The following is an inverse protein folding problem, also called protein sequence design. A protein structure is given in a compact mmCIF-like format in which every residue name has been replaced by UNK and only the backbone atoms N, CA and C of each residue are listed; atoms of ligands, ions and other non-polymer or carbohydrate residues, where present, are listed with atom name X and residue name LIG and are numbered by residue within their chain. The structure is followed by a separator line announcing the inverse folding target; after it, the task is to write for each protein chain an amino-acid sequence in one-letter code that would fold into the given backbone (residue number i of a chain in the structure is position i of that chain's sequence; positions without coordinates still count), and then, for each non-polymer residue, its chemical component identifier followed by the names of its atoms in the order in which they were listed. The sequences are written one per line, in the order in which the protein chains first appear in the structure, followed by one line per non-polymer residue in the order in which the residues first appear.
data_IF_437965317866
#
_entry.id   IF_437965317866
#
_cell.length_a   1.000
_cell.length_b   1.000
_cell.length_c   1.000
_cell.angle_alpha   90.00
_cell.angle_beta   90.00
_cell.angle_gamma   90.00
#
_symmetry.space_group_name_H-M   'P 1'
#
loop_
_entity.id
_entity.type
_entity.pdbx_description
1 polymer ?
#
# COMPACT_ATOMS: atom_id res chain seq x y z
N UNK A 1 7.49 -4.70 10.91
CA UNK A 1 7.55 -6.28 10.78
C UNK A 1 8.57 -6.44 9.60
N UNK A 2 9.70 -6.79 10.09
CA UNK A 2 10.75 -6.65 8.86
C UNK A 2 10.26 -8.45 8.73
N UNK A 3 9.95 -8.97 7.50
CA UNK A 3 9.86 -10.15 6.80
C UNK A 3 11.23 -10.68 6.74
N UNK A 4 11.50 -12.42 7.50
CA UNK A 4 12.61 -13.39 7.23
C UNK A 4 12.20 -14.48 6.62
N UNK A 5 13.47 -15.13 6.59
CA UNK A 5 13.48 -16.53 6.22
C UNK A 5 11.94 -17.44 6.91
N UNK A 6 12.19 -17.21 8.01
CA UNK A 6 10.82 -18.04 9.60
C UNK A 6 9.90 -17.06 8.97
N UNK A 7 9.67 -15.75 8.69
CA UNK A 7 8.05 -15.43 8.28
C UNK A 7 7.81 -16.37 6.79
N UNK A 8 8.82 -16.37 6.22
CA UNK A 8 8.22 -17.13 4.50
C UNK A 8 8.06 -18.60 4.86
N UNK A 9 8.88 -19.07 6.02
CA UNK A 9 8.26 -20.51 5.72
C UNK A 9 7.51 -20.69 7.06
N UNK A 10 6.76 -19.69 7.75
CA UNK A 10 5.53 -20.03 8.32
C UNK A 10 4.44 -19.47 7.57
N UNK A 11 4.13 -18.97 6.17
CA UNK A 11 3.37 -19.66 5.10
C UNK A 11 3.54 -20.44 4.33
N UNK A 12 2.65 -21.40 4.09
CA UNK A 12 2.65 -22.25 3.29
C UNK A 12 2.15 -21.61 1.81
N UNK A 13 2.53 -22.36 0.71
CA UNK A 13 1.92 -22.22 -0.57
C UNK A 13 1.20 -22.74 -1.41
N UNK A 14 0.51 -23.06 -1.97
CA UNK A 14 -0.36 -23.89 -2.64
C UNK A 14 -0.32 -25.20 -2.45
N UNK A 15 0.97 -25.76 -2.26
CA UNK A 15 1.20 -27.22 -1.93
C UNK A 15 1.67 -27.55 -0.93
N UNK A 16 1.74 -26.78 -0.01
CA UNK A 16 0.93 -26.71 1.57
C UNK A 16 3.04 -26.69 1.85
N UNK A 17 3.85 -25.79 1.27
CA UNK A 17 5.71 -26.12 1.40
C UNK A 17 5.73 -24.47 2.26
N UNK A 18 6.55 -24.83 2.85
CA UNK A 18 6.90 -23.35 3.53
C UNK A 18 7.44 -22.40 2.29
N UNK A 19 7.17 -21.29 2.24
CA UNK A 19 7.79 -20.21 1.25
C UNK A 19 9.19 -19.92 1.43
N UNK A 20 9.50 -19.33 0.69
CA UNK A 20 10.98 -19.03 0.42
C UNK A 20 11.34 -17.44 -0.28
N UNK A 21 12.52 -16.84 -0.91
CA UNK A 21 12.36 -15.68 -1.08
C UNK A 21 12.58 -16.14 -2.75
N UNK A 22 12.61 -17.34 -3.29
CA UNK A 22 12.89 -17.68 -4.31
C UNK A 22 10.99 -17.61 -5.15
N UNK A 23 10.12 -17.98 -4.17
CA UNK A 23 8.78 -17.75 -4.39
C UNK A 23 8.40 -16.43 -4.48
N UNK A 24 8.97 -15.33 -3.84
CA UNK A 24 8.87 -14.03 -4.54
C UNK A 24 9.40 -13.43 -5.69
N UNK A 25 11.00 -14.41 -5.55
CA UNK A 25 11.37 -14.08 -7.34
C UNK A 25 10.14 -14.04 -8.48
N UNK A 26 9.77 -15.62 -7.88
CA UNK A 26 9.20 -16.30 -9.14
C UNK A 26 7.48 -15.06 -9.26
N UNK A 27 7.08 -14.79 -8.10
CA UNK A 27 6.24 -14.13 -8.60
C UNK A 27 6.08 -12.61 -9.34
N UNK A 28 7.57 -12.16 -9.21
CA UNK A 28 8.15 -11.02 -9.72
C UNK A 28 7.95 -11.14 -11.22
N UNK A 29 8.84 -12.41 -11.49
CA UNK A 29 9.35 -12.87 -12.64
C UNK A 29 7.91 -13.05 -13.18
N UNK A 30 6.53 -13.39 -13.06
CA UNK A 30 5.68 -13.81 -13.67
C UNK A 30 4.66 -12.64 -14.01
N UNK A 31 4.89 -11.64 -13.77
CA UNK A 31 4.51 -10.11 -13.50
C UNK A 31 4.83 -9.05 -14.97
N UNK A 32 6.48 -9.32 -14.97
CA UNK A 32 7.38 -8.51 -15.70
C UNK A 32 8.41 -9.12 -15.90
N UNK A 33 9.28 -8.82 -17.37
CA UNK A 33 10.33 -9.35 -18.08
C UNK A 33 11.21 -8.66 -16.32
N UNK A 34 12.16 -9.57 -15.99
CA UNK A 34 13.02 -9.28 -15.07
C UNK A 34 14.51 -8.05 -15.17
N UNK A 35 14.95 -7.78 -16.65
CA UNK A 35 16.03 -7.44 -17.21
C UNK A 35 15.77 -5.92 -17.40
N UNK A 36 14.54 -5.58 -17.11
CA UNK A 36 13.98 -4.15 -17.12
C UNK A 36 13.59 -4.22 -15.35
N UNK A 37 13.86 -4.74 -14.59
CA UNK A 37 13.30 -3.94 -12.91
C UNK A 37 14.92 -3.69 -12.20
N UNK A 38 14.88 -2.79 -11.66
CA UNK A 38 15.82 -2.96 -10.13
C UNK A 38 14.88 -3.36 -9.30
N UNK A 39 15.74 -4.06 -7.92
CA UNK A 39 14.76 -4.98 -7.48
C UNK A 39 15.36 -4.15 -5.54
N UNK A 40 14.94 -3.61 -4.83
CA UNK A 40 14.98 -3.43 -3.66
C UNK A 40 14.68 -3.83 -2.46
N UNK A 41 15.29 -4.73 -1.79
CA UNK A 41 14.69 -5.44 -0.48
C UNK A 41 15.48 -4.72 1.40
N UNK A 42 14.25 -4.54 2.19
CA UNK A 42 14.60 -4.36 3.50
C UNK A 42 14.33 -5.35 4.05
N UNK A 43 14.89 -6.04 4.69
CA UNK A 43 14.94 -6.96 5.83
C UNK A 43 15.57 -6.73 7.12
N UNK A 44 15.38 -7.44 8.48
CA UNK A 44 15.92 -7.15 9.27
C UNK A 44 16.26 -8.26 10.19
N UNK A 45 16.82 -9.56 8.97
CA UNK A 45 17.51 -10.93 9.88
C UNK A 45 18.51 -11.01 8.49
N UNK A 46 19.72 -11.12 9.17
CA UNK A 46 20.96 -11.62 8.33
C UNK A 46 20.80 -12.85 7.40
N UNK A 47 20.16 -13.62 7.64
CA UNK A 47 19.74 -15.04 6.27
C UNK A 47 19.55 -14.75 5.05
N UNK A 48 18.65 -13.80 5.37
CA UNK A 48 17.84 -13.45 3.64
C UNK A 48 19.01 -12.91 2.69
N UNK A 49 19.93 -11.75 3.46
CA UNK A 49 21.02 -11.29 2.83
C UNK A 49 21.57 -12.47 2.05
N UNK A 50 21.69 -13.93 1.78
CA UNK A 50 22.72 -13.88 1.77
C UNK A 50 22.66 -14.83 -0.17
N UNK A 51 20.97 -14.15 -0.63
CA UNK A 51 20.57 -15.13 -1.47
C UNK A 51 19.99 -13.89 -2.86
N UNK A 52 20.45 -12.61 -3.10
CA UNK A 52 20.82 -11.52 -3.42
C UNK A 52 21.83 -10.84 -3.96
N UNK A 53 22.91 -11.68 -4.47
CA UNK A 53 24.14 -11.43 -5.47
C UNK A 53 24.16 -10.04 -5.89
N UNK A 54 22.86 -9.07 -6.69
CA UNK A 54 23.09 -8.59 -7.21
C UNK A 54 22.55 -6.52 -7.08
N UNK A 55 21.86 -6.57 -5.73
CA UNK A 55 21.29 -5.26 -5.49
C UNK A 55 21.77 -4.88 -4.35
N UNK A 56 21.67 -3.13 -4.11
CA UNK A 56 22.35 -2.41 -3.20
C UNK A 56 21.25 -2.72 -1.93
N UNK A 57 21.88 -3.55 -0.88
CA UNK A 57 21.09 -4.49 0.13
C UNK A 57 21.87 -2.99 1.16
N UNK A 58 20.43 -2.60 2.00
CA UNK A 58 20.55 -1.44 3.25
C UNK A 58 20.32 -2.36 4.29
N UNK A 59 21.22 -3.14 5.40
CA UNK A 59 20.49 -3.37 7.20
C UNK A 59 20.34 -2.10 8.05
N UNK A 60 18.98 -2.56 7.98
CA UNK A 60 18.30 -1.57 9.04
C UNK A 60 18.34 -2.31 10.90
N UNK A 61 18.59 -1.97 11.29
CA UNK A 61 18.06 -2.23 13.01
C UNK A 61 16.62 -2.96 12.64
N UNK A 62 16.04 -4.02 12.80
CA UNK A 62 14.19 -3.58 13.71
C UNK A 62 13.76 -3.36 14.95
N UNK A 63 12.71 -2.42 14.82
CA UNK A 63 12.27 -2.02 15.73
C UNK A 63 11.31 -3.32 16.71
N UNK A 64 11.83 -3.55 18.03
CA UNK A 64 10.77 -4.60 19.03
C UNK A 64 9.46 -4.96 18.18
N UNK A 65 9.71 -6.52 18.31
CA UNK A 65 8.02 -7.40 17.90
C UNK A 65 7.00 -6.99 18.74
N UNK A 66 5.89 -5.72 18.44
CA UNK A 66 5.02 -5.51 18.92
C UNK A 66 3.90 -6.73 18.50
N UNK A 67 3.68 -8.00 20.11
CA UNK A 67 2.89 -9.26 20.15
C UNK A 67 1.37 -8.86 19.27
N UNK A 68 1.11 -9.79 18.55
CA UNK A 68 -0.15 -10.15 17.64
C UNK A 68 -1.48 -9.48 18.45
N UNK A 69 -1.97 -9.98 20.02
CA UNK A 69 -2.78 -9.73 20.82
C UNK A 69 -2.64 -8.03 20.92
N UNK A 70 -1.48 -7.44 20.95
CA UNK A 70 -1.69 -5.70 21.00
C UNK A 70 -1.88 -5.22 19.74
N UNK A 71 -1.75 -5.45 19.02
CA UNK A 71 -2.31 -5.02 17.87
C UNK A 71 -3.74 -3.96 17.56
N UNK A 72 -4.62 -4.11 18.74
CA UNK A 72 -5.93 -3.45 18.41
C UNK A 72 -5.60 -2.30 19.68
N UNK A 73 -4.40 -1.95 20.32
CA UNK A 73 -4.38 -0.51 20.87
C UNK A 73 -3.86 0.02 19.68
N UNK A 74 -5.07 1.43 19.95
CA UNK A 74 -4.71 2.45 19.06
C UNK A 74 -3.13 3.08 18.67
N UNK A 75 -2.66 3.46 19.82
CA UNK A 75 -1.44 3.77 19.79
C UNK A 75 -0.48 2.97 19.81
N UNK A 76 -0.84 1.61 19.78
CA UNK A 76 0.60 0.76 19.63
C UNK A 76 0.11 0.86 17.54
N UNK A 77 -1.07 0.58 17.39
CA UNK A 77 -1.20 0.64 15.65
C UNK A 77 -0.40 1.68 15.28
N UNK A 78 -0.79 2.59 15.79
CA UNK A 78 -0.26 4.31 14.80
C UNK A 78 1.49 4.23 15.26
N UNK A 79 1.68 3.71 16.31
CA UNK A 79 3.47 3.89 16.13
C UNK A 79 3.70 2.66 15.35
N UNK A 80 3.52 1.55 14.95
CA UNK A 80 3.89 0.86 13.78
C UNK A 80 3.46 1.08 13.03
N UNK A 81 2.59 1.67 12.11
CA UNK A 81 2.14 2.53 11.51
C UNK A 81 3.17 3.63 10.73
N UNK A 82 3.70 4.64 11.93
CA UNK A 82 4.59 5.32 11.42
C UNK A 82 6.24 4.74 11.23
N UNK A 83 6.54 3.51 12.21
CA UNK A 83 7.99 3.24 12.05
C UNK A 83 7.78 2.76 10.46
N UNK A 84 6.81 1.67 9.98
CA UNK A 84 6.59 1.14 8.74
C UNK A 84 6.92 2.40 7.56
N UNK A 85 5.99 3.44 7.88
CA UNK A 85 6.36 4.44 6.94
C UNK A 85 7.41 4.62 6.83
N UNK A 86 8.49 5.13 7.67
CA UNK A 86 9.65 5.41 8.09
C UNK A 86 10.66 4.66 6.87
N UNK A 87 10.73 3.03 7.41
CA UNK A 87 11.26 2.24 6.66
C UNK A 87 10.78 1.98 5.45
N UNK A 88 9.76 2.21 4.92
CA UNK A 88 9.75 2.14 3.34
C UNK A 88 9.57 3.53 3.10
N UNK A 89 9.54 4.89 3.54
CA UNK A 89 10.44 6.03 2.62
C UNK A 89 11.86 5.72 2.73
N UNK A 90 12.31 5.12 3.76
CA UNK A 90 13.95 5.01 3.80
C UNK A 90 14.28 4.12 2.67
N UNK A 91 13.67 2.71 2.04
CA UNK A 91 13.85 1.97 1.45
C UNK A 91 13.70 2.84 0.15
N UNK A 92 12.83 3.23 -0.47
CA UNK A 92 12.52 4.18 -1.29
C UNK A 92 13.33 4.99 -2.25
N UNK A 93 14.28 6.33 -0.55
CA UNK A 93 14.89 6.62 -1.14
C UNK A 93 16.48 6.00 -1.28
N UNK A 94 16.78 4.72 -0.64
CA UNK A 94 17.69 4.52 -1.01
C UNK A 94 18.17 3.54 -2.56
N UNK A 95 16.70 3.26 -2.50
CA UNK A 95 16.76 2.52 -4.25
C UNK A 95 16.34 3.21 -5.04
N UNK A 96 15.07 4.11 -4.90
CA UNK A 96 15.21 4.82 -6.54
C UNK A 96 16.08 5.43 -6.95
N UNK A 97 16.50 5.83 -7.94
CA UNK A 97 17.45 6.24 -8.84
C UNK A 97 17.05 6.96 -9.90
N UNK A 98 16.37 6.40 -11.08
CA UNK A 98 15.99 6.39 -12.33
C UNK A 98 14.81 5.68 -12.98
N UNK A 99 14.42 5.04 -12.44
CA UNK A 99 13.21 4.27 -12.75
C UNK A 99 11.87 5.11 -12.36
N UNK A 100 11.05 5.28 -14.10
CA UNK A 100 10.03 6.10 -13.72
C UNK A 100 8.46 5.48 -13.30
N UNK A 101 8.47 3.95 -12.71
CA UNK A 101 7.67 3.03 -12.03
C UNK A 101 8.40 2.48 -11.04
N UNK A 102 7.23 2.83 -9.77
CA UNK A 102 7.82 1.75 -8.46
C UNK A 102 6.75 1.08 -8.54
N UNK A 103 6.84 -0.23 -7.72
CA UNK A 103 5.93 -1.56 -7.42
C UNK A 103 6.71 -2.09 -5.85
N UNK A 104 5.68 -1.05 -5.03
CA UNK A 104 5.60 -1.81 -3.74
C UNK A 104 4.85 -2.71 -3.44
N UNK A 105 5.38 -3.82 -2.78
CA UNK A 105 5.08 -5.58 -2.48
C UNK A 105 5.42 -5.78 -1.12
N UNK A 106 4.51 -6.08 -0.23
CA UNK A 106 4.56 -6.46 1.16
C UNK A 106 4.97 -7.94 0.76
N UNK A 107 6.23 -8.86 1.78
CA UNK A 107 6.76 -10.19 1.75
C UNK A 107 5.83 -10.97 1.94
N UNK A 108 4.23 -10.70 2.84
CA UNK A 108 3.84 -12.11 2.39
C UNK A 108 2.38 -12.06 1.40
N UNK A 109 2.78 -11.28 0.33
CA UNK A 109 2.17 -12.02 -0.78
C UNK A 109 2.20 -13.12 -1.86
N UNK A 110 1.45 -14.06 -1.71
CA UNK A 110 1.60 -15.66 -2.24
C UNK A 110 1.21 -15.96 -3.58
N UNK A 111 0.29 -15.15 -3.99
CA UNK A 111 -0.57 -14.65 -5.23
C UNK A 111 -0.63 -12.95 -5.70
N UNK A 112 -0.19 -13.08 -6.99
CA UNK A 112 -1.04 -12.21 -7.72
C UNK A 112 -1.09 -12.58 -9.20
N UNK A 113 -2.70 -11.93 -9.48
CA UNK A 113 -2.72 -12.20 -10.74
C UNK A 113 -2.45 -12.58 -11.98
N UNK A 114 -2.06 -13.01 -12.96
CA UNK A 114 -1.20 -12.96 -14.31
C UNK A 114 -1.45 -11.44 -14.80
N UNK A 115 -0.63 -11.14 -14.90
CA UNK A 115 -0.52 -9.40 -15.60
C UNK A 115 -1.46 -8.05 -15.03
N UNK A 116 -1.34 -8.35 -14.28
CA UNK A 116 -1.75 -7.60 -12.88
C UNK A 116 -1.00 -6.29 -12.80
N UNK A 117 0.22 -6.30 -12.40
CA UNK A 117 0.84 -5.08 -12.40
C UNK A 117 1.12 -4.50 -13.87
N UNK A 118 1.12 -5.27 -14.87
CA UNK A 118 1.33 -4.93 -16.45
C UNK A 118 0.22 -4.15 -16.69
N UNK A 119 -1.36 -4.24 -16.00
CA UNK A 119 -2.03 -3.75 -15.91
C UNK A 119 -2.50 -2.12 -15.35
N UNK A 120 -1.79 -2.12 -14.38
CA UNK A 120 -1.89 -0.98 -13.63
C UNK A 120 -0.80 -0.36 -14.29
N UNK A 121 0.58 -0.49 -14.90
CA UNK A 121 1.38 0.05 -15.42
C UNK A 121 0.56 1.05 -16.80
N UNK A 122 0.01 0.10 -17.44
CA UNK A 122 -1.04 0.84 -18.86
C UNK A 122 -2.16 1.72 -18.51
N UNK A 123 -2.73 1.42 -16.79
CA UNK A 123 -4.08 2.48 -16.83
C UNK A 123 -2.79 3.93 -16.53
N UNK A 124 -2.02 3.91 -15.56
CA UNK A 124 -1.01 4.94 -15.39
C UNK A 124 -0.37 5.35 -16.74
N UNK A 125 0.23 4.83 -17.54
CA UNK A 125 0.94 5.47 -18.94
C UNK A 125 -0.42 6.15 -19.88
N UNK A 126 -1.71 5.10 -19.75
CA UNK A 126 -2.96 6.04 -20.46
C UNK A 126 -3.37 7.28 -20.04
N UNK A 127 -3.09 7.61 -19.12
CA UNK A 127 -3.68 8.42 -17.81
C UNK A 127 -2.72 8.90 -16.98
N UNK A 128 -2.73 10.60 -17.52
CA UNK A 128 -1.55 11.41 -16.90
C UNK A 128 -2.33 12.51 -15.59
N UNK A 129 -3.12 11.70 -15.05
CA UNK A 129 -3.80 12.51 -14.21
C UNK A 129 -3.98 10.86 -12.72
N UNK A 130 -3.25 9.76 -13.47
CA UNK A 130 -3.37 8.50 -12.23
C UNK A 130 -1.79 8.46 -12.27
N UNK A 131 -1.21 8.12 -10.87
CA UNK A 131 0.08 7.61 -10.55
C UNK A 131 -0.03 7.06 -9.29
N UNK A 132 -1.25 6.67 -8.61
CA UNK A 132 -1.05 5.84 -7.84
C UNK A 132 -1.90 4.65 -7.85
N UNK A 133 -1.40 3.23 -8.09
CA UNK A 133 -2.91 2.19 -8.53
C UNK A 133 -2.56 1.15 -7.25
N UNK A 134 -3.79 0.36 -6.89
CA UNK A 134 -3.58 -0.77 -6.05
C UNK A 134 -4.83 -1.59 -6.88
N UNK A 135 -4.77 -3.15 -6.36
CA UNK A 135 -5.76 -3.96 -6.64
C UNK A 135 -6.27 -4.20 -5.19
N UNK A 136 -7.41 -5.69 -5.14
CA UNK A 136 -7.85 -5.90 -4.07
C UNK A 136 -7.30 -6.99 -3.56
N UNK A 137 -6.90 -6.69 -2.02
CA UNK A 137 -6.57 -7.91 -1.34
C UNK A 137 -7.64 -8.60 -1.01
N UNK A 138 -7.75 -10.12 -1.16
CA UNK A 138 -8.49 -11.13 -0.22
C UNK A 138 -7.45 -12.05 0.46
N UNK A 139 -7.76 -12.69 1.38
CA UNK A 139 -7.55 -12.97 2.76
C UNK A 139 -7.88 -14.99 2.40
N UNK A 140 -6.20 -15.18 1.85
CA UNK A 140 -6.19 -16.61 1.92
C UNK A 140 -7.58 -17.19 0.36
N UNK A 141 -8.23 -18.29 0.45
CA UNK A 141 -8.70 -19.09 -0.53
C UNK A 141 -10.62 -18.40 -0.55
N UNK A 142 -10.40 -17.37 0.90
CA UNK A 142 -11.70 -17.04 0.67
C UNK A 142 -12.44 -15.93 0.31
N UNK A 143 -12.40 -16.59 -1.27
CA UNK A 143 -13.71 -15.54 -2.40
C UNK A 143 -14.33 -15.11 -1.74
N UNK A 144 -14.21 -13.07 -1.93
CA UNK A 144 -14.98 -12.57 -2.18
C UNK A 144 -14.79 -11.47 -0.43
N UNK A 145 -13.80 -12.22 -0.06
CA UNK A 145 -13.25 -11.49 1.81
C UNK A 145 -12.29 -10.07 0.63
N UNK A 146 -12.57 -9.71 2.15
CA UNK A 146 -11.59 -8.05 2.01
C UNK A 146 -10.65 -8.07 2.89
N UNK A 147 -9.14 -8.30 2.53
CA UNK A 147 -8.39 -8.84 3.79
C UNK A 147 -8.01 -7.20 4.27
N UNK A 148 -7.58 -6.55 3.41
CA UNK A 148 -7.46 -4.68 3.94
C UNK A 148 -8.44 -3.78 3.89
N UNK A 149 -8.71 -3.28 4.71
CA UNK A 149 -9.86 -2.53 4.88
C UNK A 149 -8.79 -0.83 4.91
N UNK A 150 -7.88 -0.62 4.29
CA UNK A 150 -7.26 0.72 4.19
C UNK A 150 -7.74 1.67 2.45
N UNK A 151 -8.41 1.22 1.65
CA UNK A 151 -8.49 1.06 0.18
C UNK A 151 -10.19 1.67 0.28
N UNK A 152 -10.59 2.65 0.27
CA UNK A 152 -12.00 3.54 0.55
C UNK A 152 -11.67 5.04 -0.52
N UNK A 153 -12.73 4.99 -0.71
CA UNK A 153 -13.33 6.26 -1.00
C UNK A 153 -14.66 7.49 -0.41
N UNK A 154 -14.74 8.68 -0.53
CA UNK A 154 -15.74 9.15 0.46
C UNK A 154 -14.81 9.80 1.56
N UNK A 155 -15.60 10.34 2.78
CA UNK A 155 -15.51 10.52 3.67
C UNK A 155 -15.26 9.55 4.72
N UNK A 156 -14.32 9.82 5.70
CA UNK A 156 -13.67 8.68 6.87
C UNK A 156 -15.56 9.32 7.74
N UNK A 157 -16.00 8.46 8.81
CA UNK A 157 -17.18 8.66 9.82
C UNK A 157 -16.43 9.25 11.04
N UNK A 158 -15.72 10.24 11.46
CA UNK A 158 -14.67 10.50 12.21
C UNK A 158 -15.43 11.75 12.66
N UNK A 159 -15.06 12.02 14.03
CA UNK A 159 -15.68 13.31 14.79
C UNK A 159 -15.47 14.73 13.95
N UNK A 160 -16.28 15.07 13.32
CA UNK A 160 -15.95 16.57 12.97
C UNK A 160 -17.11 17.81 13.07
N UNK A 161 -17.48 17.92 14.28
CA UNK A 161 -18.16 19.15 15.07
C UNK A 161 -16.61 20.52 14.68
N UNK A 162 -15.50 19.86 14.76
CA UNK A 162 -14.96 21.09 14.44
C UNK A 162 -14.01 21.28 13.44
N UNK A 163 -14.16 20.57 12.42
CA UNK A 163 -13.56 20.94 11.26
C UNK A 163 -14.84 21.04 10.26
N UNK A 164 -16.09 21.23 9.91
CA UNK A 164 -17.18 21.90 9.28
C UNK A 164 -17.30 23.20 9.89
N UNK A 165 -17.51 24.20 9.29
CA UNK A 165 -18.13 25.43 9.72
C UNK A 165 -19.56 25.34 9.91
N UNK A 166 -20.52 26.18 10.53
CA UNK A 166 -21.58 26.09 11.03
C UNK A 166 -22.82 25.97 9.05
N UNK A 167 -21.86 26.62 7.92
CA UNK A 167 -22.59 27.00 6.66
C UNK A 167 -22.36 25.73 5.90
N UNK A 168 -21.42 24.65 6.19
CA UNK A 168 -20.92 23.30 5.78
C UNK A 168 -21.97 22.72 6.27
N UNK A 169 -22.32 22.36 7.49
CA UNK A 169 -23.45 21.66 8.57
C UNK A 169 -24.71 22.03 7.59
N UNK A 170 -25.18 22.87 7.75
CA UNK A 170 -26.25 23.40 7.44
C UNK A 170 -26.55 22.88 5.59
N UNK A 171 -25.63 22.90 4.80
CA UNK A 171 -25.28 22.62 3.37
C UNK A 171 -26.16 21.31 3.72
N UNK A 172 -25.84 20.61 4.69
CA UNK A 172 -25.74 19.17 4.83
C UNK A 172 -24.81 18.13 4.55
N UNK A 173 -23.52 18.39 4.50
CA UNK A 173 -22.05 18.29 4.14
C UNK A 173 -22.08 16.69 5.23
N UNK A 174 -22.40 17.04 6.81
CA UNK A 174 -22.36 15.68 7.66
C UNK A 174 -23.58 14.72 6.85
N UNK A 175 -24.51 14.39 5.90
CA UNK A 175 -25.47 14.16 5.70
C UNK A 175 -24.72 13.08 4.39
N UNK A 176 -23.97 13.85 3.73
CA UNK A 176 -22.91 13.38 2.75
C UNK A 176 -22.09 12.35 3.08
N UNK A 177 -21.60 12.48 4.30
CA UNK A 177 -20.15 11.45 4.84
C UNK A 177 -20.58 10.13 4.34
N UNK A 178 -20.08 9.34 4.13
CA UNK A 178 -19.99 7.85 3.90
C UNK A 178 -18.02 7.27 3.70
N UNK A 179 -18.16 6.14 4.05
CA UNK A 179 -17.09 5.72 4.02
C UNK A 179 -17.44 4.64 2.77
N UNK A 180 -17.11 4.72 1.40
CA UNK A 180 -17.35 3.36 0.44
C UNK A 180 -15.99 2.48 0.37
N UNK A 181 -16.06 1.37 1.23
CA UNK A 181 -15.53 0.43 0.58
C UNK A 181 -14.84 0.22 -0.33
N UNK A 182 -13.39 -0.28 -0.85
CA UNK A 182 -13.37 -0.87 -2.34
C UNK A 182 -13.99 -1.89 -3.00
N UNK A 183 -14.50 -3.04 -2.16
CA UNK A 183 -15.20 -3.92 -2.34
C UNK A 183 -16.70 -3.57 -2.72
N UNK A 184 -17.37 -2.41 -2.14
CA UNK A 184 -18.46 -1.92 -2.82
C UNK A 184 -18.35 -1.06 -3.85
N UNK A 185 -17.08 -0.28 -4.52
CA UNK A 185 -17.24 0.86 -4.69
C UNK A 185 -16.48 -0.51 -6.08
N UNK A 186 -16.08 -1.56 -6.30
CA UNK A 186 -15.48 -2.38 -7.58
C UNK A 186 -17.10 -3.04 -7.72
N UNK A 187 -18.29 -2.89 -7.38
CA UNK A 187 -19.50 -3.89 -7.29
C UNK A 187 -19.93 -3.12 -9.03
N UNK A 188 -19.94 -3.69 -9.74
CA UNK A 188 -20.37 -3.53 -11.36
C UNK A 188 -19.19 -2.98 -11.74
N UNK A 189 -17.89 -3.00 -11.83
CA UNK A 189 -16.79 -2.40 -12.68
C UNK A 189 -15.96 -3.74 -13.47
N UNK A 190 -15.86 -3.04 -14.46
CA UNK A 190 -15.02 -4.04 -15.45
C UNK A 190 -13.42 -4.04 -15.33
N UNK A 191 -12.91 -5.68 -15.53
CA UNK A 191 -11.23 -5.54 -15.39
C UNK A 191 -10.57 -4.09 -16.26
N UNK A 192 -11.15 -3.37 -17.07
CA UNK A 192 -10.88 -2.41 -17.55
C UNK A 192 -11.19 -0.92 -16.74
N UNK A 193 -11.91 -1.07 -16.15
CA UNK A 193 -12.08 0.13 -15.10
C UNK A 193 -10.95 0.62 -14.28
N UNK A 194 -11.06 1.64 -13.40
CA UNK A 194 -10.61 2.20 -12.53
C UNK A 194 -11.48 2.57 -11.70
N UNK A 195 -11.09 2.51 -9.95
CA UNK A 195 -11.97 3.01 -8.97
C UNK A 195 -11.00 3.91 -8.34
N UNK A 196 -11.51 4.95 -7.98
CA UNK A 196 -11.00 6.36 -7.71
C UNK A 196 -11.22 6.06 -6.37
N UNK A 197 -9.67 6.29 -5.39
CA UNK A 197 -10.01 6.14 -4.11
C UNK A 197 -9.71 7.60 -3.36
N UNK A 198 -9.95 7.90 -2.00
CA UNK A 198 -9.38 8.49 -0.92
C UNK A 198 -8.46 8.39 -0.20
N UNK A 199 -8.44 6.60 -0.31
CA UNK A 199 -6.91 6.72 0.74
C UNK A 199 -6.80 4.55 -0.04
N UNK A 200 -5.52 4.47 0.32
CA UNK A 200 -5.31 3.26 -0.65
C UNK A 200 -4.31 2.83 0.69
N UNK A 201 -4.21 1.17 0.38
CA UNK A 201 -3.64 0.84 1.09
C UNK A 201 -1.98 0.10 0.04
N UNK A 202 -1.17 -0.62 0.81
CA UNK A 202 0.49 -1.12 0.06
C UNK A 202 0.39 -2.00 -0.15
N UNK A 203 -0.23 -3.49 0.10
CA UNK A 203 -0.19 -4.63 -0.11
C UNK A 203 0.85 -5.12 -1.21
N UNK A 204 0.18 -4.18 -2.53
CA UNK A 204 0.58 -4.12 -3.65
C UNK A 204 0.48 -3.18 -4.26
N UNK A 205 1.29 -1.83 -4.20
CA UNK A 205 0.77 -0.74 -4.86
C UNK A 205 1.84 -0.01 -5.79
N UNK A 206 1.22 0.46 -7.25
CA UNK A 206 2.11 1.30 -8.08
C UNK A 206 2.34 2.69 -7.86
N UNK A 207 3.16 3.18 -7.89
CA UNK A 207 3.52 4.30 -8.01
C UNK A 207 4.26 5.29 -9.06
N UNK A 208 4.45 6.07 -9.44
CA UNK A 208 5.14 6.97 -10.62
C UNK A 208 6.17 7.51 -9.68
N UNK A 209 7.48 7.11 -10.36
CA UNK A 209 8.29 8.12 -9.26
C UNK A 209 8.45 9.33 -9.21
N UNK A 210 7.55 10.46 -10.57
CA UNK A 210 8.07 11.79 -10.26
C UNK A 210 7.01 12.37 -8.98
N UNK A 211 5.89 11.32 -8.95
CA UNK A 211 5.38 11.66 -7.10
C UNK A 211 6.23 12.11 -6.10
N UNK A 212 6.97 10.90 -5.83
CA UNK A 212 8.24 10.71 -4.98
C UNK A 212 9.04 12.30 -5.45
N UNK A 213 9.54 12.37 -6.39
CA UNK A 213 10.47 13.64 -6.80
C UNK A 213 9.79 14.88 -6.76
N UNK A 214 8.44 14.94 -6.46
CA UNK A 214 7.38 16.05 -6.31
C UNK A 214 7.29 16.01 -4.54
N UNK A 215 7.86 14.95 -3.96
CA UNK A 215 7.99 15.15 -2.27
C UNK A 215 6.91 13.96 -2.06
N UNK A 216 6.11 13.03 -2.61
CA UNK A 216 5.05 11.97 -1.96
C UNK A 216 6.37 11.62 -1.04
N UNK A 217 5.36 10.87 0.35
CA UNK A 217 6.24 10.01 0.80
C UNK A 217 5.09 9.10 1.98
N UNK A 218 5.40 7.92 2.25
CA UNK A 218 4.67 7.23 3.42
C UNK A 218 4.48 8.68 4.52
N UNK A 219 3.27 9.13 4.77
CA UNK A 219 3.09 9.33 6.31
C UNK A 219 3.63 8.57 7.30
N UNK A 220 4.61 9.19 7.80
CA UNK A 220 4.99 8.67 9.06
C UNK A 220 3.99 9.40 10.40
N UNK A 221 3.14 10.12 10.14
CA UNK A 221 2.62 10.37 11.01
C UNK A 221 0.44 11.02 10.27
N UNK A 222 -0.23 11.20 11.30
CA UNK A 222 -1.60 11.46 10.96
C UNK A 222 -1.18 12.49 9.71
N UNK A 223 -2.41 12.85 8.68
CA UNK A 223 -2.06 14.13 7.61
C UNK A 223 -2.94 14.85 7.97
N UNK A 224 -4.56 14.02 8.21
CA UNK A 224 -5.55 14.81 8.29
C UNK A 224 -5.85 15.31 9.59
N UNK A 225 -6.15 16.34 9.91
CA UNK A 225 -6.44 17.52 10.62
C UNK A 225 -5.48 17.82 11.99
N UNK A 226 -4.04 17.18 11.61
CA UNK A 226 -3.03 17.95 12.09
C UNK A 226 -2.57 19.39 12.34
N UNK A 227 -2.14 20.08 13.63
CA UNK A 227 -1.73 21.43 13.75
C UNK A 227 -0.81 21.43 14.39
N UNK A 228 0.21 22.42 14.62
CA UNK A 228 1.42 22.36 15.84
C UNK A 228 0.74 22.63 16.99
N UNK A 229 1.57 21.17 17.14
CA UNK A 229 1.11 20.67 18.65
C UNK A 229 0.20 20.07 19.49
N UNK A 230 -0.61 19.19 17.89
CA UNK A 230 -1.62 18.59 17.96
C UNK A 230 -1.60 17.50 17.24
N UNK A 231 -1.88 16.31 17.13
CA UNK A 231 -1.52 15.05 16.09
C UNK A 231 -2.70 14.94 15.44
N UNK A 232 -2.81 14.82 14.43
CA UNK A 232 -3.81 14.54 13.13
C UNK A 232 -4.72 13.57 13.97
N UNK A 233 -5.24 12.49 13.01
CA UNK A 233 -6.38 12.10 13.56
C UNK A 233 -6.75 10.40 12.26
N UNK A 234 -6.05 11.28 10.86
CA UNK A 234 -6.42 10.11 9.82
C UNK A 234 -5.11 10.09 8.69
N UNK A 235 -5.46 8.98 8.01
CA UNK A 235 -4.09 9.46 6.97
C UNK A 235 -2.52 8.72 7.41
N UNK A 236 -2.96 8.18 8.18
CA UNK A 236 -0.87 7.45 8.03
C UNK A 236 -0.33 6.44 7.11
N UNK A 237 0.76 6.44 7.34
CA UNK A 237 1.57 5.70 6.32
C UNK A 237 0.81 5.59 5.20
N UNK A 238 0.05 4.33 4.32
CA UNK A 238 -0.26 4.23 3.19
C UNK A 238 -1.38 5.15 2.70
N UNK A 239 -2.46 4.96 3.81
CA UNK A 239 -4.05 6.14 3.31
C UNK A 239 -3.51 7.75 3.23
N UNK A 240 -2.37 8.06 3.88
CA UNK A 240 -1.79 9.02 3.76
C UNK A 240 -1.63 9.52 2.37
N UNK A 241 -1.18 8.80 1.47
CA UNK A 241 -0.26 8.91 -0.16
C UNK A 241 -1.51 10.15 -0.58
N UNK A 242 -2.89 9.29 -0.97
CA UNK A 242 -3.94 10.09 -1.74
C UNK A 242 -4.32 11.66 -1.18
N UNK A 243 -4.10 11.62 -0.11
CA UNK A 243 -4.39 12.70 0.92
C UNK A 243 -2.93 13.94 0.76
N UNK A 244 -1.99 13.07 0.94
CA UNK A 244 -0.88 14.50 -0.36
C UNK A 244 -0.97 14.30 -1.93
N UNK A 245 -1.04 13.43 -2.18
CA UNK A 245 -0.82 13.91 -3.61
C UNK A 245 -1.83 14.06 -4.23
N UNK A 246 -2.77 14.66 -3.19
CA UNK A 246 -3.94 15.48 -4.37
C UNK A 246 -3.76 16.91 -4.94
N UNK A 247 -2.65 17.63 -4.70
CA UNK A 247 -2.03 18.84 -4.90
C UNK A 247 -0.97 18.61 -6.10
N UNK A 248 -0.76 17.32 -6.46
CA UNK A 248 0.23 16.50 -7.29
C UNK A 248 0.09 16.52 -8.55
N UNK A 249 0.67 16.57 -9.90
CA UNK A 249 0.89 16.24 -11.24
C UNK A 249 0.52 14.50 -11.32
N UNK A 250 -0.25 14.49 -11.77
CA UNK A 250 -0.89 13.06 -11.76
C UNK A 250 -0.62 11.97 -10.87
N UNK A 251 -1.23 12.99 -9.30
CA UNK A 251 -1.65 12.53 -7.74
C UNK A 251 -2.65 11.51 -7.63
N UNK A 252 -3.34 11.67 -8.75
CA UNK A 252 -4.69 10.30 -8.56
C UNK A 252 -4.90 9.42 -8.07
N UNK A 253 -5.02 8.94 -7.14
CA UNK A 253 -5.06 7.70 -6.60
C UNK A 253 -6.37 6.07 -7.02
N UNK A 254 -6.04 5.36 -7.20
CA UNK A 254 -7.12 4.23 -8.47
C UNK A 254 -6.75 2.82 -7.51
N UNK A 255 -7.84 2.08 -7.77
CA UNK A 255 -7.70 0.65 -7.61
C UNK A 255 -7.89 0.10 -9.23
N UNK A 256 -7.69 -0.88 -9.46
CA UNK A 256 -8.42 -1.50 -10.30
C UNK A 256 -9.55 -2.15 -10.50
N UNK A 257 -10.86 -2.10 -11.42
CA UNK A 257 -12.24 -2.73 -11.16
C UNK A 257 -12.19 -3.94 -11.49
N UNK A 258 -13.61 -4.40 -11.46
CA UNK A 258 -13.45 -5.95 -11.54
C UNK A 258 -13.26 -6.65 -10.18
N UNK A 259 -12.39 -8.42 -11.03
CA UNK A 259 -12.27 -9.19 -9.98
C UNK A 259 -10.46 -8.79 -10.08
N UNK A 260 -9.30 -8.28 -10.51
CA UNK A 260 -8.02 -8.16 -10.13
C UNK A 260 -7.86 -8.47 -8.89
N UNK A 261 -7.13 -9.15 -8.07
CA UNK A 261 -6.67 -9.96 -7.04
C UNK A 261 -5.34 -10.12 -6.76
N UNK A 262 -4.87 -9.68 -5.38
CA UNK A 262 -3.75 -10.20 -4.78
C UNK A 262 -4.35 -11.06 -3.44
N UNK A 263 -3.41 -12.42 -3.12
CA UNK A 263 -3.65 -12.90 -2.11
C UNK A 263 -2.50 -12.99 -1.10
N UNK A 264 -2.55 -12.14 0.10
CA UNK A 264 -1.12 -12.14 1.30
C UNK A 264 -1.69 -13.48 1.81
N UNK A 265 -0.83 -14.36 2.68
CA UNK A 265 -0.92 -14.74 3.58
C UNK A 265 -1.54 -14.82 4.77
#
# INVERSE_FOLDING_TARGET
MTKDESFFADTLDEDDRPRTIDDMHQLIQSQHDPSYISLGLLTSSTPSMNSTSTVPTTATTAADEIEREHRHDEEAQTARRSEMAKLRNFLMVQTLRGEEHIIWMDADNYRIDTGLVARMLRHAQDRDDVGIVTARTELGNITGSNYDLNCWAGTREGPRDWDLDPEEIENGELALQGQLMLTDLQKGTGKDDLVFLDAIEATLLYMRSELVWQGLSFAHQYVVGTRWGKDGWDGIESEGLCYRARGMNGGRCAALGGDWKIGPA
#
